data_IF_010213785232
#
_entry.id   IF_010213785232
#
_cell.length_a   1.000
_cell.length_b   1.000
_cell.length_c   1.000
_cell.angle_alpha   90.00
_cell.angle_beta   90.00
_cell.angle_gamma   90.00
#
_symmetry.space_group_name_H-M   'P 1'
#
loop_
_entity.id
_entity.type
_entity.pdbx_description
1 polymer ?
#
# COMPACT_ATOMS: atom_id res chain seq x y z
N UNK A 1 -24.99 2.19 -23.83
CA UNK A 1 -24.61 2.14 -22.17
C UNK A 1 -23.36 2.52 -22.57
N UNK A 2 -22.37 3.65 -22.02
CA UNK A 2 -21.36 3.92 -22.43
C UNK A 2 -20.47 4.10 -20.85
N UNK A 3 -19.90 3.28 -20.46
CA UNK A 3 -19.06 3.28 -18.75
C UNK A 3 -17.82 3.24 -19.20
N UNK A 4 -17.37 4.76 -19.21
CA UNK A 4 -16.08 5.62 -19.57
C UNK A 4 -14.64 4.94 -19.29
N UNK A 5 -14.02 3.85 -19.48
CA UNK A 5 -12.65 4.06 -18.71
C UNK A 5 -12.16 5.24 -18.00
N UNK A 6 -11.98 5.13 -16.95
CA UNK A 6 -10.40 5.81 -16.37
C UNK A 6 -9.69 5.80 -16.77
N UNK A 7 -8.47 6.09 -17.63
CA UNK A 7 -7.56 6.16 -17.61
C UNK A 7 -6.57 6.46 -16.36
N UNK A 8 -6.50 5.28 -15.69
CA UNK A 8 -5.49 5.91 -14.52
C UNK A 8 -3.95 6.14 -15.19
N UNK A 9 -3.83 7.09 -15.61
CA UNK A 9 -2.63 7.37 -15.39
C UNK A 9 -1.46 7.27 -13.88
N UNK A 10 -1.93 5.88 -13.91
CA UNK A 10 -0.87 5.24 -12.93
C UNK A 10 0.71 5.12 -13.42
N UNK A 11 2.03 5.50 -12.81
CA UNK A 11 3.28 5.45 -13.62
C UNK A 11 3.46 3.70 -13.64
N UNK A 12 3.33 3.11 -14.81
CA UNK A 12 3.59 1.65 -15.11
C UNK A 12 4.78 1.09 -14.26
N UNK A 13 5.50 1.60 -13.45
CA UNK A 13 6.93 1.44 -13.15
C UNK A 13 6.98 1.09 -12.15
N UNK A 14 8.27 -0.37 -11.13
CA UNK A 14 8.38 -0.53 -10.31
C UNK A 14 8.48 0.60 -9.09
N UNK A 15 8.14 0.45 -7.93
CA UNK A 15 8.28 1.13 -6.84
C UNK A 15 9.51 0.12 -5.88
N UNK A 16 10.81 1.40 -5.96
CA UNK A 16 11.63 1.13 -5.35
C UNK A 16 11.78 1.63 -4.53
N UNK A 17 12.78 1.33 -3.00
CA UNK A 17 13.22 1.51 -2.03
C UNK A 17 14.24 2.78 -2.19
N UNK A 18 13.81 3.87 -1.53
CA UNK A 18 15.31 4.36 -1.36
C UNK A 18 16.81 3.95 -0.83
N UNK A 19 16.55 3.04 0.15
CA UNK A 19 17.86 2.34 0.75
C UNK A 19 18.53 1.42 -0.38
N UNK A 20 17.58 0.78 -1.14
CA UNK A 20 17.90 -0.42 -1.79
C UNK A 20 19.25 -0.78 -2.48
N UNK A 21 19.79 0.67 -2.40
CA UNK A 21 21.61 0.96 -3.34
C UNK A 21 22.00 0.79 -1.73
N UNK A 22 22.25 0.70 -0.56
CA UNK A 22 22.57 1.23 0.52
C UNK A 22 23.24 -0.18 0.95
N UNK A 23 24.65 -0.95 1.13
CA UNK A 23 24.39 -2.58 0.93
C UNK A 23 23.95 -3.11 2.44
N UNK A 24 24.08 -2.55 3.42
CA UNK A 24 23.75 -2.63 4.87
C UNK A 24 22.00 -3.04 5.01
N UNK A 25 21.00 -2.64 3.88
CA UNK A 25 19.96 -2.38 3.50
C UNK A 25 19.03 -3.10 3.06
N UNK A 26 20.27 -3.65 2.31
CA UNK A 26 19.20 -4.61 1.18
C UNK A 26 18.76 -6.39 1.74
N UNK A 27 19.24 -6.71 2.84
CA UNK A 27 18.56 -7.79 3.12
C UNK A 27 17.08 -7.16 3.92
N UNK A 28 17.06 -6.13 4.54
CA UNK A 28 16.18 -5.84 4.84
C UNK A 28 15.44 -5.10 4.07
N UNK A 29 15.48 -4.16 3.17
CA UNK A 29 14.50 -3.99 2.16
C UNK A 29 14.05 -5.48 1.56
N UNK A 30 14.46 -6.34 0.94
CA UNK A 30 14.09 -7.85 0.60
C UNK A 30 13.31 -8.56 1.40
N UNK A 31 13.85 -8.31 3.01
CA UNK A 31 13.23 -9.02 3.87
C UNK A 31 11.51 -8.40 3.94
N UNK A 32 11.40 -6.96 4.16
CA UNK A 32 10.07 -5.80 4.15
C UNK A 32 9.40 -6.75 2.68
N UNK A 33 9.87 -6.72 1.08
CA UNK A 33 9.27 -6.94 -0.05
C UNK A 33 8.71 -8.22 0.13
N UNK A 34 9.59 -9.47 1.16
CA UNK A 34 8.53 -10.69 0.90
C UNK A 34 7.60 -10.49 1.50
N UNK A 35 7.37 -9.47 2.71
CA UNK A 35 6.15 -10.02 3.76
C UNK A 35 5.30 -9.26 3.08
N UNK A 36 5.41 -8.53 2.07
CA UNK A 36 4.01 -7.18 1.11
C UNK A 36 3.14 -8.30 0.79
N UNK A 37 3.07 -9.52 0.08
CA UNK A 37 2.48 -10.50 -0.32
C UNK A 37 1.44 -10.88 0.61
N UNK A 38 1.55 -11.41 1.56
CA UNK A 38 0.95 -11.64 3.04
C UNK A 38 0.06 -10.35 3.66
N UNK A 39 0.37 -9.20 3.86
CA UNK A 39 0.08 -8.34 3.70
C UNK A 39 -1.25 -7.51 2.53
N UNK A 40 -1.18 -7.83 0.98
CA UNK A 40 -1.79 -7.56 0.24
C UNK A 40 -3.02 -8.50 0.12
N UNK A 41 -3.06 -9.69 0.67
CA UNK A 41 -3.59 -10.81 0.86
C UNK A 41 -4.72 -10.55 1.99
N UNK A 42 -3.96 -9.90 2.72
CA UNK A 42 -4.81 -10.02 4.33
C UNK A 42 -5.76 -8.13 3.77
N UNK A 43 -5.43 -7.35 3.60
CA UNK A 43 -6.09 -6.17 2.61
C UNK A 43 -6.88 -6.29 1.90
N UNK A 44 -6.33 -7.67 0.95
CA UNK A 44 -7.43 -7.65 0.30
C UNK A 44 -8.83 -8.62 0.50
N UNK A 45 -8.72 -9.35 1.75
CA UNK A 45 -9.72 -10.11 2.49
C UNK A 45 -10.39 -9.20 3.53
N UNK A 46 -9.77 -7.70 4.24
CA UNK A 46 -10.62 -7.09 4.96
C UNK A 46 -11.56 -6.04 4.20
N UNK A 47 -10.91 -5.88 2.61
CA UNK A 47 -11.89 -5.07 1.92
C UNK A 47 -13.14 -6.10 1.79
N UNK A 48 -13.27 -6.96 1.07
CA UNK A 48 -14.23 -8.38 0.60
C UNK A 48 -15.34 -8.06 1.71
N UNK A 49 -14.47 -8.31 3.39
CA UNK A 49 -15.39 -8.43 4.77
C UNK A 49 -15.99 -6.81 4.82
N UNK A 50 -15.60 -6.08 3.98
CA UNK A 50 -15.92 -4.56 4.55
C UNK A 50 -15.32 -4.36 5.80
N UNK A 51 -14.41 -4.86 6.49
CA UNK A 51 -13.50 -4.55 8.24
C UNK A 51 -12.79 -3.75 7.79
N UNK A 52 -13.18 -2.58 7.91
CA UNK A 52 -12.71 -1.31 8.77
C UNK A 52 -11.55 -1.13 9.66
N UNK A 53 -12.12 -1.71 10.72
CA UNK A 53 -11.28 -2.29 11.50
C UNK A 53 -9.81 -2.40 11.36
N UNK A 54 -10.04 -3.68 10.80
CA UNK A 54 -8.84 -4.50 9.95
C UNK A 54 -7.51 -3.82 8.94
N UNK A 55 -8.77 -2.78 8.37
CA UNK A 55 -8.09 -2.00 6.95
C UNK A 55 -7.18 -1.18 7.64
N UNK A 56 -8.05 -0.41 8.86
CA UNK A 56 -6.84 0.69 9.44
C UNK A 56 -5.84 0.06 10.44
N UNK A 57 -5.77 -1.18 10.63
CA UNK A 57 -4.71 -1.77 11.47
C UNK A 57 -3.74 -2.12 10.70
N UNK A 58 -3.56 -2.61 9.33
CA UNK A 58 -2.56 -3.00 8.90
C UNK A 58 -2.33 -1.74 8.05
N UNK A 59 -2.78 -0.73 7.72
CA UNK A 59 -2.77 0.49 7.06
C UNK A 59 -1.90 1.50 8.48
N UNK A 60 -2.23 1.35 9.63
CA UNK A 60 -1.46 1.91 10.49
C UNK A 60 0.08 1.20 11.01
N UNK A 61 0.03 0.26 10.46
CA UNK A 61 1.36 -0.79 10.72
C UNK A 61 2.48 -0.60 9.21
N UNK A 62 2.05 -0.50 8.48
CA UNK A 62 1.74 -0.15 6.96
C UNK A 62 3.10 1.02 7.06
N UNK A 63 1.99 2.16 6.94
CA UNK A 63 2.60 3.48 7.50
C UNK A 63 3.93 3.77 7.96
N UNK A 64 3.78 3.21 9.16
CA UNK A 64 5.11 3.51 10.24
C UNK A 64 6.34 2.32 9.87
N UNK A 65 6.10 1.23 9.24
CA UNK A 65 7.10 0.31 8.90
C UNK A 65 8.19 0.53 7.36
N UNK A 66 6.68 1.03 6.21
CA UNK A 66 7.49 1.55 4.98
C UNK A 66 8.36 2.78 5.04
N UNK A 67 7.89 3.59 5.83
CA UNK A 67 9.08 4.55 5.94
C UNK A 67 10.65 4.07 6.02
N UNK A 68 10.43 3.20 6.91
CA UNK A 68 12.15 2.76 7.45
C UNK A 68 12.45 2.02 6.86
N UNK A 69 12.11 1.04 5.61
CA UNK A 69 12.10 0.42 4.76
C UNK A 69 12.76 1.70 3.41
N UNK A 70 12.16 2.65 3.42
CA UNK A 70 12.44 3.70 1.98
C UNK A 70 11.84 3.60 1.28
N UNK A 71 10.16 3.30 1.25
CA UNK A 71 8.79 2.51 0.49
C UNK A 71 8.13 4.04 1.00
N UNK A 72 8.70 5.48 0.63
CA UNK A 72 7.56 6.69 1.37
C UNK A 72 6.61 6.68 0.97
N UNK A 73 6.25 6.26 -0.43
CA UNK A 73 4.99 6.15 -1.20
C UNK A 73 3.98 5.31 -0.50
N UNK A 74 4.67 3.77 -0.33
CA UNK A 74 3.39 2.86 0.33
C UNK A 74 2.59 3.71 1.87
N UNK A 75 3.94 4.48 2.65
CA UNK A 75 3.65 4.90 3.49
C UNK A 75 2.60 6.08 3.87
N UNK A 76 2.28 6.95 2.73
CA UNK A 76 1.83 8.01 2.51
C UNK A 76 0.38 7.37 2.13
N UNK A 77 -0.26 6.48 1.06
CA UNK A 77 -0.88 5.49 0.36
C UNK A 77 -1.87 4.83 1.71
N UNK A 78 -1.16 4.44 2.65
CA UNK A 78 -1.44 3.64 3.97
C UNK A 78 -1.77 4.86 4.78
N UNK A 79 -1.34 5.91 5.01
CA UNK A 79 -1.68 7.05 5.91
C UNK A 79 -2.77 7.48 5.58
N UNK A 80 -3.26 7.47 4.18
CA UNK A 80 -4.56 8.41 3.63
C UNK A 80 -5.64 7.21 3.76
N UNK A 81 -5.22 5.44 4.01
CA UNK A 81 -6.40 4.99 4.13
C UNK A 81 -6.70 4.57 5.31
N UNK A 82 -5.34 5.09 6.40
CA UNK A 82 -5.90 5.05 8.13
C UNK A 82 -6.85 6.37 8.10
N UNK A 83 -6.69 7.25 7.72
CA UNK A 83 -7.28 8.44 8.04
C UNK A 83 -8.62 8.40 7.23
N UNK A 84 -9.15 7.54 6.11
CA UNK A 84 -10.25 7.20 5.19
C UNK A 84 -11.29 6.25 6.57
N UNK A 85 -10.58 5.80 7.09
CA UNK A 85 -10.71 4.65 7.75
C UNK A 85 -11.20 5.19 9.13
N UNK A 86 -10.91 6.47 9.41
CA UNK A 86 -11.24 7.19 10.68
C UNK A 86 -12.29 7.96 10.32
N UNK A 87 -12.55 8.21 9.70
CA UNK A 87 -13.36 9.22 9.69
C UNK A 87 -15.58 9.10 10.26
N UNK A 88 -16.02 9.95 11.04
CA UNK A 88 -17.38 9.25 11.28
C UNK A 88 -18.42 8.80 10.03
N UNK A 89 -18.17 9.10 9.25
CA UNK A 89 -19.16 8.97 7.82
C UNK A 89 -17.63 8.43 6.94
N UNK A 90 -17.34 7.35 7.08
CA UNK A 90 -16.35 6.87 6.22
C UNK A 90 -17.20 6.58 4.96
N UNK A 91 -16.56 7.24 3.59
CA UNK A 91 -17.30 7.06 2.15
C UNK A 91 -16.49 5.53 1.97
N UNK A 92 -17.34 4.65 1.94
CA UNK A 92 -17.13 2.92 1.32
C UNK A 92 -16.29 2.76 0.40
N UNK A 93 -16.70 4.17 -1.11
CA UNK A 93 -16.20 4.24 -2.25
C UNK A 93 -14.69 4.71 -2.15
N UNK A 94 -14.07 5.94 -1.32
CA UNK A 94 -13.18 6.14 -1.36
C UNK A 94 -12.20 5.48 -0.09
N UNK A 95 -12.53 4.54 0.71
CA UNK A 95 -12.56 3.64 1.56
C UNK A 95 -11.71 2.19 0.73
N UNK A 96 -12.15 2.01 -0.32
CA UNK A 96 -12.12 1.07 -1.20
C UNK A 96 -11.46 1.43 -2.78
N UNK A 97 -11.51 2.66 -2.80
CA UNK A 97 -10.08 3.35 -3.99
C UNK A 97 -9.25 3.31 -3.31
N UNK A 98 -8.65 3.75 -2.05
CA UNK A 98 -7.74 4.18 -1.20
C UNK A 98 -6.77 3.13 -1.25
N UNK A 99 -7.82 1.34 -0.51
CA UNK A 99 -7.32 0.10 -0.66
C UNK A 99 -7.22 -0.48 -1.85
N UNK A 100 -7.50 -0.44 -2.98
CA UNK A 100 -7.11 -1.00 -3.93
C UNK A 100 -5.74 0.15 -5.03
N UNK A 101 -5.75 1.50 -4.49
CA UNK A 101 -4.34 2.06 -4.72
C UNK A 101 -3.00 1.13 -3.78
N UNK A 102 -3.29 1.29 -2.78
CA UNK A 102 -2.34 0.55 -1.64
C UNK A 102 -2.06 -0.86 -1.94
N UNK A 103 -3.04 -1.45 -2.42
CA UNK A 103 -2.79 -3.24 -2.79
C UNK A 103 -1.63 -2.71 -3.82
N UNK A 104 -1.89 -2.10 -5.28
CA UNK A 104 -1.21 -2.01 -6.23
C UNK A 104 0.16 -1.34 -5.62
N UNK A 105 -0.09 -0.33 -4.81
CA UNK A 105 1.72 0.15 -5.28
C UNK A 105 2.38 -1.42 -4.15
N UNK A 106 1.79 -1.87 -3.34
CA UNK A 106 2.84 -2.93 -2.75
C UNK A 106 3.05 -4.10 -3.58
N UNK A 107 1.95 -4.59 -4.51
CA UNK A 107 2.53 -5.51 -5.94
C UNK A 107 3.34 -5.39 -6.59
N UNK A 108 3.84 -3.79 -6.25
CA UNK A 108 4.83 -2.97 -7.34
C UNK A 108 6.11 -3.09 -7.34
N UNK A 109 6.44 -2.87 -5.68
CA UNK A 109 7.37 -3.11 -4.63
C UNK A 109 8.28 -3.83 -5.42
N UNK A 110 9.67 -4.03 -5.79
CA UNK A 110 10.78 -4.90 -5.62
C UNK A 110 12.08 -4.09 -4.81
N UNK A 111 12.68 -5.01 -4.81
CA UNK A 111 14.18 -5.06 -3.62
C UNK A 111 15.27 -4.24 -4.39
N UNK A 112 15.12 -4.45 -6.08
CA UNK A 112 16.30 -4.24 -6.80
C UNK A 112 16.14 -2.47 -6.52
N UNK A 113 17.73 -2.08 -6.90
CA UNK A 113 17.95 -0.80 -7.06
C UNK A 113 17.27 0.10 -7.78
N UNK A 114 16.67 1.28 -7.98
CA UNK A 114 16.30 1.53 -9.51
C UNK A 114 17.77 2.18 -10.10
#
# INVERSE_FOLDING_TARGET
MAHRGSSSNRPDGLVHSRLAGTPDMADLVEYFVSELGERVDAISKALEMEDRTTLRRIAHQLKGAAGGYGFDVIGHAASRLEDATLADEADLSAVRELTEDLIDLCRRVTAEPA
#
